data_IF_281877937652
#
_entry.id   IF_281877937652
#
_cell.length_a   1.000
_cell.length_b   1.000
_cell.length_c   1.000
_cell.angle_alpha   90.00
_cell.angle_beta   90.00
_cell.angle_gamma   90.00
#
_symmetry.space_group_name_H-M   'P 1'
#
loop_
_entity.id
_entity.type
_entity.pdbx_description
1 polymer ?
#
# COMPACT_ATOMS: atom_id res chain seq x y z
N UNK A 1 -8.98 1.76 -16.93
CA UNK A 1 -7.91 0.75 -17.74
C UNK A 1 -7.88 -0.33 -17.45
N UNK A 2 -7.77 -1.73 -18.13
CA UNK A 2 -7.40 -3.21 -17.58
C UNK A 2 -5.73 -3.20 -16.52
N UNK A 3 -6.11 -4.20 -15.47
CA UNK A 3 -5.25 -4.25 -14.67
C UNK A 3 -3.97 -4.70 -15.16
N UNK A 4 -3.99 -5.82 -16.75
CA UNK A 4 -2.95 -5.28 -17.31
C UNK A 4 -1.91 -4.64 -17.90
N UNK A 5 -2.41 -3.09 -18.27
CA UNK A 5 -2.11 -1.88 -18.86
C UNK A 5 -1.73 -1.38 -17.40
N UNK A 6 -2.21 -1.43 -16.11
CA UNK A 6 -1.67 -1.14 -15.01
C UNK A 6 -0.50 -1.32 -14.32
N UNK A 7 -0.26 -2.76 -14.70
CA UNK A 7 0.75 -3.64 -14.40
C UNK A 7 2.19 -3.36 -15.48
N UNK A 8 1.78 -3.25 -16.55
CA UNK A 8 2.90 -2.56 -17.35
C UNK A 8 3.25 -1.07 -17.08
N UNK A 9 2.48 -0.11 -17.07
CA UNK A 9 2.79 0.98 -16.82
C UNK A 9 3.54 1.16 -15.27
N UNK A 10 2.81 0.85 -14.15
CA UNK A 10 3.76 0.38 -13.08
C UNK A 10 5.12 0.01 -12.92
N UNK A 11 5.19 -1.39 -14.02
CA UNK A 11 6.60 -1.83 -14.21
C UNK A 11 7.89 -0.71 -15.09
N UNK A 12 6.98 0.10 -15.79
CA UNK A 12 7.92 1.08 -16.85
C UNK A 12 8.03 2.33 -15.63
N UNK A 13 7.22 2.81 -14.78
CA UNK A 13 7.53 3.62 -13.97
C UNK A 13 9.03 2.96 -12.62
N UNK A 14 8.23 1.53 -12.30
CA UNK A 14 9.64 1.47 -11.46
C UNK A 14 11.05 1.17 -11.61
N UNK A 15 10.97 0.98 -13.59
CA UNK A 15 12.55 0.87 -14.16
C UNK A 15 12.90 2.47 -14.22
N UNK A 16 12.49 3.39 -14.63
CA UNK A 16 12.82 4.86 -14.61
C UNK A 16 13.90 5.16 -13.36
N UNK A 17 15.02 5.16 -13.86
CA UNK A 17 16.14 5.02 -13.14
C UNK A 17 16.71 6.93 -12.98
N UNK A 18 16.06 7.41 -13.55
CA UNK A 18 16.18 8.99 -13.32
C UNK A 18 15.01 9.39 -12.25
N UNK A 19 14.61 8.48 -11.93
CA UNK A 19 13.64 8.59 -10.51
C UNK A 19 14.58 8.30 -9.24
N UNK A 20 14.05 8.60 -8.18
CA UNK A 20 14.53 7.77 -6.94
C UNK A 20 13.19 6.96 -6.82
N UNK A 21 13.60 6.04 -5.95
CA UNK A 21 13.03 4.78 -5.68
C UNK A 21 11.92 5.52 -4.58
N UNK A 22 11.51 6.47 -4.30
CA UNK A 22 10.41 7.28 -3.21
C UNK A 22 9.52 7.91 -4.31
N UNK A 23 10.31 8.49 -5.49
CA UNK A 23 9.63 8.76 -6.55
C UNK A 23 8.53 7.93 -7.34
N UNK A 24 9.37 6.74 -7.71
CA UNK A 24 8.50 5.68 -8.81
C UNK A 24 7.75 5.55 -7.60
N UNK A 25 7.62 4.78 -6.19
CA UNK A 25 6.59 4.78 -5.82
C UNK A 25 5.60 5.69 -5.78
N UNK A 26 5.68 6.90 -5.69
CA UNK A 26 5.20 8.01 -5.27
C UNK A 26 3.83 7.95 -7.09
N UNK A 27 4.35 7.82 -8.08
CA UNK A 27 4.47 7.72 -9.46
C UNK A 27 3.67 6.39 -9.68
N UNK A 28 3.33 5.24 -9.00
CA UNK A 28 2.92 4.27 -8.78
C UNK A 28 1.74 4.64 -7.84
N UNK A 29 1.56 5.24 -6.57
CA UNK A 29 0.37 5.99 -5.95
C UNK A 29 -0.35 6.53 -7.05
N UNK A 30 0.24 7.46 -7.42
CA UNK A 30 -0.15 8.55 -8.36
C UNK A 30 -0.99 7.63 -9.67
N UNK A 31 -0.89 6.89 -10.50
CA UNK A 31 -1.28 6.56 -11.18
C UNK A 31 -2.93 5.24 -10.95
N UNK A 32 -2.27 4.59 -9.92
CA UNK A 32 -3.24 3.61 -9.79
C UNK A 32 -4.94 4.86 -9.36
N UNK A 33 -4.58 5.75 -8.54
CA UNK A 33 -5.40 6.49 -7.86
C UNK A 33 -6.02 7.03 -8.63
N UNK A 34 -5.37 7.59 -10.14
CA UNK A 34 -5.82 8.11 -11.30
C UNK A 34 -7.38 7.47 -12.30
N UNK A 35 -6.20 6.12 -12.66
CA UNK A 35 -6.62 5.04 -13.16
C UNK A 35 -8.27 4.33 -12.65
N UNK A 36 -8.00 3.86 -11.50
CA UNK A 36 -9.19 3.15 -10.65
C UNK A 36 -10.03 4.41 -9.49
N UNK A 37 -11.15 4.82 -10.70
CA UNK A 37 -12.26 5.62 -9.90
C UNK A 37 -12.50 5.15 -8.29
N UNK A 38 -12.41 4.50 -7.38
CA UNK A 38 -13.01 3.86 -6.14
C UNK A 38 -11.67 3.80 -5.73
N UNK A 39 -10.41 4.23 -5.90
CA UNK A 39 -9.29 4.62 -5.00
C UNK A 39 -9.21 5.52 -4.55
N UNK A 40 -9.86 6.34 -3.55
CA UNK A 40 -9.69 7.33 -3.27
C UNK A 40 -8.38 7.98 -2.71
N UNK A 41 -7.75 6.60 -1.99
CA UNK A 41 -6.67 6.90 -1.13
C UNK A 41 -6.10 6.15 -1.47
N UNK A 42 -3.97 5.75 -2.19
CA UNK A 42 -3.40 4.59 -2.23
C UNK A 42 -2.09 4.81 -1.33
N UNK A 43 -1.65 4.67 -0.63
CA UNK A 43 -0.16 4.51 -0.29
C UNK A 43 0.65 3.28 0.14
N UNK A 44 1.62 4.05 0.37
CA UNK A 44 2.55 2.59 1.08
C UNK A 44 3.01 2.85 2.71
N UNK A 45 2.82 1.45 3.51
CA UNK A 45 3.28 1.71 5.03
C UNK A 45 4.62 1.10 5.26
N UNK A 46 5.58 1.10 5.37
CA UNK A 46 7.02 0.63 5.70
C UNK A 46 7.47 -0.02 7.30
N UNK A 47 7.45 -1.04 7.03
CA UNK A 47 7.60 -1.96 8.70
C UNK A 47 8.80 -1.56 8.90
N UNK A 48 9.02 -0.46 10.40
CA UNK A 48 10.08 -0.82 11.20
C UNK A 48 10.45 -2.06 12.60
N UNK A 49 10.98 -2.81 11.73
CA UNK A 49 10.46 -4.32 12.97
C UNK A 49 10.80 -3.88 14.24
N UNK A 50 12.02 -3.34 13.89
CA UNK A 50 12.43 -3.08 15.42
C UNK A 50 11.26 -2.37 16.96
N UNK A 51 10.77 -1.35 16.40
CA UNK A 51 9.81 -0.92 17.18
C UNK A 51 8.41 -1.12 16.65
N UNK A 52 8.30 -2.41 16.25
CA UNK A 52 6.51 -2.60 15.81
C UNK A 52 5.95 -1.70 15.51
N UNK A 53 6.04 -1.06 14.35
CA UNK A 53 5.60 0.24 14.09
C UNK A 53 5.55 0.26 12.26
N UNK A 54 4.53 0.68 11.29
CA UNK A 54 4.39 0.90 10.38
C UNK A 54 5.00 2.81 10.09
N UNK A 55 5.74 3.17 9.03
CA UNK A 55 5.76 4.43 8.59
C UNK A 55 5.07 4.59 7.19
N UNK A 56 4.37 5.68 7.39
CA UNK A 56 4.21 5.92 5.89
C UNK A 56 5.58 6.10 5.18
N UNK A 57 5.38 5.99 3.93
CA UNK A 57 5.60 6.35 3.04
C UNK A 57 4.95 7.25 1.90
N UNK A 58 5.43 7.04 0.78
CA UNK A 58 4.33 7.85 -0.89
C UNK A 58 2.94 7.19 -0.59
N UNK A 59 2.45 8.54 -0.68
CA UNK A 59 0.54 8.11 -1.09
C UNK A 59 0.48 8.94 -2.14
N UNK A 60 -1.01 9.21 -2.28
CA UNK A 60 -2.01 9.78 -3.61
C UNK A 60 -2.95 9.74 -2.61
N UNK A 61 -3.71 10.90 -2.68
CA UNK A 61 -4.99 11.20 -1.82
C UNK A 61 -4.56 12.36 -0.97
N UNK A 62 -5.78 12.65 -0.65
CA UNK A 62 -5.93 13.52 1.40
C UNK A 62 -4.64 13.07 1.91
N UNK A 63 -3.71 14.39 2.64
CA UNK A 63 -3.07 14.04 4.04
C UNK A 63 -4.04 12.99 5.09
N UNK A 64 -2.98 12.16 5.70
CA UNK A 64 -3.66 11.25 6.21
C UNK A 64 -2.54 11.69 7.93
N UNK A 65 -3.08 11.76 9.05
CA UNK A 65 -2.56 11.80 10.68
C UNK A 65 -1.96 10.35 10.68
N UNK A 66 -1.84 9.14 10.24
CA UNK A 66 -1.91 8.04 10.80
C UNK A 66 -0.28 8.18 9.72
N UNK A 67 1.08 8.46 10.69
CA UNK A 67 2.12 8.46 9.49
C UNK A 67 2.75 7.78 10.46
N UNK A 68 2.22 7.59 11.64
CA UNK A 68 3.02 5.74 12.42
C UNK A 68 1.83 5.31 12.59
N UNK A 69 1.85 3.58 12.68
CA UNK A 69 0.94 3.12 13.01
C UNK A 69 1.58 1.62 13.60
N UNK A 70 1.04 1.29 15.07
CA UNK A 70 1.58 0.10 15.78
C UNK A 70 1.20 -1.23 15.05
N UNK A 71 2.05 -1.98 15.13
CA UNK A 71 1.37 -3.45 14.44
C UNK A 71 0.45 -3.98 15.71
N UNK A 72 -0.89 -4.76 15.22
CA UNK A 72 -1.70 -4.93 15.77
C UNK A 72 -3.25 -3.69 15.34
N UNK A 73 -2.55 -2.50 15.56
CA UNK A 73 -3.39 -1.81 15.13
C UNK A 73 -4.05 -0.90 14.02
N UNK A 74 -5.45 -1.43 14.33
CA UNK A 74 -5.81 -0.63 12.87
C UNK A 74 -6.12 -2.01 12.00
N UNK A 75 -6.34 -1.46 10.75
CA UNK A 75 -6.12 -2.84 9.33
C UNK A 75 -4.75 -3.11 9.08
N UNK A 76 -4.16 -1.70 8.92
CA UNK A 76 -2.94 -1.71 8.48
C UNK A 76 -2.06 -2.52 9.31
N UNK A 77 -2.26 -2.43 10.37
CA UNK A 77 -1.51 -3.06 11.94
C UNK A 77 -1.89 -4.58 12.22
N UNK A 78 -3.20 -5.00 11.64
CA UNK A 78 -3.46 -6.59 11.62
C UNK A 78 -2.68 -6.61 10.71
N UNK A 79 -2.56 -6.24 9.94
CA UNK A 79 -1.85 -6.60 8.12
C UNK A 79 -0.23 -7.16 8.52
N UNK A 80 0.18 -6.61 9.58
CA UNK A 80 1.60 -6.38 9.80
C UNK A 80 1.80 -7.50 10.72
N UNK A 81 0.89 -7.41 11.75
CA UNK A 81 0.80 -8.45 12.66
C UNK A 81 0.65 -10.20 11.95
N UNK A 82 -0.11 -10.36 11.06
CA UNK A 82 -0.36 -11.06 10.68
C UNK A 82 -0.15 -11.70 9.27
N UNK A 83 0.50 -11.06 8.92
CA UNK A 83 1.32 -11.47 7.29
C UNK A 83 0.36 -11.91 6.21
N UNK A 84 -0.97 -11.49 6.52
CA UNK A 84 -2.10 -11.38 5.25
C UNK A 84 -2.63 -10.46 4.77
N UNK A 85 -3.05 -10.68 3.69
CA UNK A 85 -3.95 -9.71 3.38
C UNK A 85 -5.15 -9.17 3.72
N UNK A 86 -5.76 -7.86 3.79
CA UNK A 86 -7.37 -8.30 4.64
C UNK A 86 -7.67 -6.78 3.26
N UNK A 87 -9.43 -7.16 2.49
CA UNK A 87 -10.26 -6.87 2.05
C UNK A 87 -11.12 -6.40 3.32
N UNK A 88 -11.53 -5.24 3.34
CA UNK A 88 -12.21 -4.94 4.35
C UNK A 88 -13.68 -3.67 3.64
N UNK A 89 -14.81 -4.91 3.52
CA UNK A 89 -15.86 -4.35 2.57
C UNK A 89 -16.95 -3.23 3.35
N UNK A 90 -16.80 -3.26 4.56
CA UNK A 90 -16.82 -2.38 5.17
C UNK A 90 -16.65 -2.14 6.43
N UNK A 91 -15.90 -1.04 6.30
CA UNK A 91 -14.89 0.07 7.81
C UNK A 91 -15.49 -0.33 8.89
N UNK A 92 -16.86 0.03 9.25
CA UNK A 92 -17.79 0.59 10.50
C UNK A 92 -18.27 -1.12 11.06
N UNK A 93 -18.26 -2.30 10.34
CA UNK A 93 -18.11 -3.19 10.70
C UNK A 93 -17.05 -3.90 11.57
N UNK A 94 -15.66 -2.94 11.30
CA UNK A 94 -14.41 -3.74 11.78
C UNK A 94 -14.35 -2.86 13.45
N UNK A 95 -14.60 -3.69 14.83
CA UNK A 95 -14.70 -3.33 16.20
C UNK A 95 -12.85 -2.65 16.21
N UNK A 96 -11.77 -3.01 15.54
CA UNK A 96 -10.65 -2.67 15.74
C UNK A 96 -10.28 -1.54 14.40
N UNK A 97 -11.40 -0.76 13.96
CA UNK A 97 -10.66 0.14 12.82
C UNK A 97 -10.71 1.35 13.53
N UNK A 98 -9.19 2.29 12.81
CA UNK A 98 -8.65 3.16 13.27
C UNK A 98 -9.08 4.20 12.32
N UNK A 99 -9.87 4.98 12.67
CA UNK A 99 -10.80 5.89 11.63
C UNK A 99 -9.23 7.11 10.74
N UNK A 100 -9.05 7.17 9.90
CA UNK A 100 -8.07 8.03 9.22
C UNK A 100 -9.33 9.35 8.88
N UNK A 101 -9.86 8.85 8.07
CA UNK A 101 -11.16 9.85 7.70
C UNK A 101 -12.55 9.41 7.80
N UNK A 102 -13.66 10.03 8.24
CA UNK A 102 -14.98 10.04 8.11
C UNK A 102 -15.42 9.04 6.96
N UNK A 103 -14.98 9.38 5.66
CA UNK A 103 -15.41 9.32 4.30
C UNK A 103 -14.98 7.75 4.15
N UNK A 104 -14.03 7.29 4.44
CA UNK A 104 -13.65 5.67 4.13
C UNK A 104 -14.78 4.84 4.98
N UNK A 105 -14.70 3.94 3.41
CA UNK A 105 -15.98 3.12 3.74
C UNK A 105 -15.25 1.34 3.51
N UNK A 106 -14.75 1.17 2.70
CA UNK A 106 -13.90 0.25 2.69
C UNK A 106 -12.46 0.28 2.42
N UNK A 107 -11.40 -0.45 2.55
CA UNK A 107 -10.61 -0.66 2.79
C UNK A 107 -9.37 -2.08 2.23
N UNK A 108 -8.52 -2.19 1.46
CA UNK A 108 -7.68 -3.32 1.07
C UNK A 108 -6.39 -3.24 1.03
N UNK A 109 -5.85 -3.99 1.98
CA UNK A 109 -4.19 -3.63 2.60
C UNK A 109 -3.47 -5.13 2.12
N UNK A 110 -2.34 -4.77 1.38
CA UNK A 110 -1.59 -5.93 0.69
C UNK A 110 -0.45 -5.66 0.99
N UNK A 111 0.35 -6.76 1.67
CA UNK A 111 1.69 -6.91 2.08
C UNK A 111 2.67 -6.31 1.22
N UNK A 112 3.82 -6.15 1.50
CA UNK A 112 5.08 -6.35 0.36
C UNK A 112 6.04 -7.25 1.14
N UNK A 113 6.34 -8.25 0.45
CA UNK A 113 7.49 -9.14 0.52
C UNK A 113 8.61 -8.83 -0.23
N UNK A 114 9.61 -9.16 0.50
CA UNK A 114 11.22 -9.14 0.30
C UNK A 114 11.95 -10.40 1.21
N UNK A 115 12.34 -11.51 0.23
CA UNK A 115 13.19 -12.03 0.75
C UNK A 115 12.23 -13.02 2.27
N UNK A 116 11.04 -13.46 1.88
CA UNK A 116 9.96 -13.69 2.75
C UNK A 116 9.83 -13.50 3.72
N UNK A 117 10.09 -12.05 4.04
CA UNK A 117 10.00 -10.90 5.14
C UNK A 117 9.40 -9.88 4.50
N UNK A 118 8.11 -9.79 5.15
CA UNK A 118 6.96 -8.73 5.31
C UNK A 118 7.43 -7.36 5.68
N UNK A 119 7.98 -6.19 4.35
CA UNK A 119 9.04 -5.14 4.95
C UNK A 119 8.11 -3.95 5.12
N UNK A 120 6.62 -3.83 4.52
CA UNK A 120 5.86 -2.82 4.28
C UNK A 120 4.51 -3.03 3.77
N UNK A 121 3.76 -2.31 3.45
CA UNK A 121 2.22 -2.93 2.60
C UNK A 121 2.18 -1.70 1.39
N UNK A 122 0.56 -1.91 0.52
CA UNK A 122 0.02 -0.76 0.09
C UNK A 122 -1.05 -0.99 0.47
N UNK A 123 -1.90 0.51 0.59
CA UNK A 123 -3.12 0.25 1.34
C UNK A 123 -3.83 1.55 0.34
N UNK A 124 -5.01 0.86 -0.07
CA UNK A 124 -5.77 1.59 -0.71
C UNK A 124 -7.17 1.82 0.33
N UNK A 125 -7.52 3.14 0.64
CA UNK A 125 -9.20 3.18 0.82
C UNK A 125 -10.05 3.63 0.07
N UNK A 126 -11.52 3.57 0.33
CA UNK A 126 -12.51 3.99 -0.99
C UNK A 126 -13.51 4.49 0.00
N UNK A 127 -13.90 5.96 -0.75
CA UNK A 127 -15.32 6.65 -0.01
C UNK A 127 -16.63 5.47 -0.73
N UNK A 128 -16.43 4.66 -0.97
CA UNK A 128 -17.57 3.49 -1.73
C UNK A 128 -17.29 2.26 -0.97
N UNK A 129 -18.47 1.75 -0.07
CA UNK A 129 -18.70 0.55 0.53
C UNK A 129 -18.10 -0.35 -0.51
N UNK A 130 -17.64 -1.88 -0.15
CA UNK A 130 -17.53 -2.99 -0.92
C UNK A 130 -16.85 -2.41 -2.77
N UNK A 131 -15.69 -1.73 -2.54
CA UNK A 131 -15.00 -1.07 -3.19
C UNK A 131 -14.11 -2.47 -4.26
N UNK A 132 -13.52 -3.14 -3.18
CA UNK A 132 -12.23 -3.85 -3.98
C UNK A 132 -12.95 -5.40 -3.89
N UNK A 133 -12.50 -6.04 -5.17
CA UNK A 133 -12.64 -7.35 -5.66
C UNK A 133 -10.76 -7.76 -5.23
N UNK A 134 -10.98 -9.90 -5.06
CA UNK A 134 -10.32 -10.13 -5.93
C UNK A 134 -9.17 -9.96 -6.93
N UNK A 135 -9.46 -9.10 -8.16
CA UNK A 135 -8.91 -8.40 -9.36
C UNK A 135 -7.85 -7.81 -8.93
N UNK A 136 -8.62 -6.75 -7.83
CA UNK A 136 -7.53 -5.68 -6.86
C UNK A 136 -6.50 -6.05 -6.31
N UNK A 137 -6.84 -6.87 -5.29
CA UNK A 137 -5.69 -7.77 -4.50
C UNK A 137 -4.87 -8.48 -5.23
N UNK A 138 -5.14 -9.09 -6.44
CA UNK A 138 -4.05 -9.74 -7.39
C UNK A 138 -3.03 -9.10 -8.48
N UNK A 139 -3.53 -7.42 -8.56
CA UNK A 139 -3.23 -6.52 -9.42
C UNK A 139 -2.22 -5.81 -8.31
N UNK A 140 -2.70 -5.82 -6.70
CA UNK A 140 -1.76 -5.41 -6.01
C UNK A 140 -0.61 -6.19 -5.48
N UNK A 141 -0.98 -7.00 -5.06
CA UNK A 141 0.30 -8.14 -5.15
C UNK A 141 1.23 -8.10 -6.59
N UNK A 142 0.84 -8.37 -7.45
CA UNK A 142 1.59 -8.50 -8.88
C UNK A 142 2.38 -7.09 -9.04
N UNK A 143 1.75 -5.47 -8.29
CA UNK A 143 3.00 -4.40 -8.00
C UNK A 143 3.97 -4.73 -6.87
N UNK A 144 3.36 -5.06 -5.83
CA UNK A 144 3.98 -5.58 -4.68
C UNK A 144 5.17 -6.67 -5.47
N UNK A 145 5.18 -7.96 -6.01
CA UNK A 145 6.30 -8.37 -6.58
C UNK A 145 7.68 -7.60 -7.06
N UNK A 146 6.43 -6.81 -8.29
CA UNK A 146 7.71 -6.20 -9.20
C UNK A 146 8.73 -4.62 -7.57
N UNK A 147 8.07 -4.35 -7.27
CA UNK A 147 8.66 -3.64 -6.22
C UNK A 147 9.40 -4.12 -5.20
N UNK A 148 9.25 -5.40 -4.70
CA UNK A 148 10.21 -6.22 -4.30
C UNK A 148 11.61 -6.21 -5.01
N UNK A 149 11.37 -6.95 -6.35
CA UNK A 149 12.20 -7.26 -7.28
C UNK A 149 13.49 -6.03 -7.35
N UNK A 150 12.54 -4.88 -7.83
CA UNK A 150 13.21 -3.66 -7.17
C UNK A 150 14.25 -3.53 -6.13
N UNK A 151 13.57 -3.24 -5.00
CA UNK A 151 14.18 -3.51 -3.78
C UNK A 151 15.59 -4.37 -3.45
N UNK A 152 15.16 -5.44 -3.65
CA UNK A 152 16.05 -6.62 -4.13
C UNK A 152 17.60 -6.55 -4.70
N UNK A 153 16.92 -6.25 -6.31
CA UNK A 153 18.11 -5.55 -7.28
C UNK A 153 19.18 -4.44 -6.93
N UNK A 154 18.30 -3.30 -6.61
CA UNK A 154 18.56 -2.03 -6.36
C UNK A 154 19.63 -2.12 -5.01
N UNK A 155 19.32 -3.05 -4.13
CA UNK A 155 19.81 -2.57 -2.70
C UNK A 155 18.97 -2.14 -1.40
N UNK A 156 18.10 -1.17 -2.16
CA UNK A 156 17.00 -0.36 -1.47
C UNK A 156 16.73 -0.47 0.31
N UNK A 157 17.93 0.46 0.90
CA UNK A 157 17.27 0.08 2.20
C UNK A 157 15.72 0.69 2.65
N UNK A 158 14.97 0.05 3.45
CA UNK A 158 13.80 0.63 3.72
C UNK A 158 13.91 1.28 4.78
N UNK A 159 14.37 1.82 5.45
CA UNK A 159 14.66 2.94 6.22
C UNK A 159 15.08 4.28 5.19
N UNK A 160 15.08 4.10 4.01
CA UNK A 160 15.69 5.24 3.23
C UNK A 160 14.05 5.74 2.39
N UNK A 161 13.19 5.08 2.88
CA UNK A 161 11.70 5.30 2.56
C UNK A 161 10.87 5.82 3.87
N UNK A 162 11.34 5.77 5.06
CA UNK A 162 10.63 6.41 6.46
C UNK A 162 11.51 7.27 6.97
N UNK A 163 10.18 8.32 6.76
CA UNK A 163 10.62 9.50 7.42
C UNK A 163 10.62 9.93 9.07
#
# INVERSE_FOLDING_TARGET
MNNSKLIEQSFTILDDKNLSFFQRLKKVCDLLQQEKNSYDWVGFYFAKHSEKTLHLGPFAGEPTDHKVIPFGKGICGQVAESNKNFLVEDVNAQDNYIACSLNVKSEIVVSLFVNDQNIGQIDIDSNTANAFSKDDEALLESINKMIAQVIDKENIQILDLIE
#
